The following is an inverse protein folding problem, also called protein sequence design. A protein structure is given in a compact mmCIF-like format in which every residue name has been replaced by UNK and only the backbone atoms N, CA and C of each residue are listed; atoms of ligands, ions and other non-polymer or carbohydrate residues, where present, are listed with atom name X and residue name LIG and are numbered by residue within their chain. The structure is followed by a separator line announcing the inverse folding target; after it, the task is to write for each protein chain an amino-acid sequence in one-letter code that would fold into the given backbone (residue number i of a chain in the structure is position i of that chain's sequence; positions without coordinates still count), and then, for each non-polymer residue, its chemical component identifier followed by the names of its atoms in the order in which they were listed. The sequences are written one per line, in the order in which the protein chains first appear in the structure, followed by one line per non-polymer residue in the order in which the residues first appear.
data_IF_956827137633
#
_entry.id   IF_956827137633
#
_cell.length_a   1.000
_cell.length_b   1.000
_cell.length_c   1.000
_cell.angle_alpha   90.00
_cell.angle_beta   90.00
_cell.angle_gamma   90.00
#
_symmetry.space_group_name_H-M   'P 1'
#
loop_
_entity.id
_entity.type
_entity.pdbx_description
1 polymer ?
#
# COMPACT_ATOMS: atom_id res chain seq x y z
N UNK A 1 -8.30 -30.90 -17.23
CA UNK A 1 -6.53 -30.55 -16.68
C UNK A 1 -6.90 -29.20 -17.96
N UNK A 2 -7.07 -27.90 -17.96
CA UNK A 2 -7.13 -26.56 -18.23
C UNK A 2 -5.29 -26.24 -17.33
N UNK A 3 -4.64 -26.45 -18.89
CA UNK A 3 -3.38 -26.17 -18.24
C UNK A 3 -3.45 -24.17 -18.61
N UNK A 4 -2.98 -23.70 -17.24
CA UNK A 4 -2.81 -22.23 -17.37
C UNK A 4 -1.53 -21.94 -18.04
N UNK A 5 -1.30 -21.41 -19.28
CA UNK A 5 -0.39 -20.95 -19.78
C UNK A 5 0.21 -19.45 -19.27
N UNK A 6 1.21 -19.69 -18.11
CA UNK A 6 1.75 -18.68 -17.09
C UNK A 6 1.85 -17.31 -18.03
N UNK A 7 2.02 -16.54 -18.34
CA UNK A 7 2.42 -15.45 -19.04
C UNK A 7 3.73 -14.52 -18.11
N UNK A 8 4.81 -14.63 -18.99
CA UNK A 8 6.28 -14.62 -17.86
C UNK A 8 6.33 -13.10 -17.43
N UNK A 9 6.68 -13.85 -16.44
CA UNK A 9 7.40 -11.63 -15.52
C UNK A 9 6.93 -11.44 -14.33
N UNK A 10 7.84 -12.40 -13.28
CA UNK A 10 7.87 -11.56 -12.26
C UNK A 10 6.57 -10.53 -10.93
N UNK A 11 5.45 -11.04 -11.41
CA UNK A 11 4.71 -11.07 -10.08
C UNK A 11 3.90 -12.28 -9.32
N UNK A 12 3.94 -12.67 -8.63
CA UNK A 12 2.94 -13.96 -7.69
C UNK A 12 1.89 -13.66 -8.62
N UNK A 13 1.31 -14.37 -8.94
CA UNK A 13 -0.03 -14.50 -9.32
C UNK A 13 -0.87 -15.17 -8.31
N UNK A 14 -1.53 -15.21 -6.90
CA UNK A 14 -2.16 -15.70 -6.43
C UNK A 14 -3.50 -16.18 -7.38
N UNK A 15 -3.69 -17.10 -7.44
CA UNK A 15 -4.76 -18.18 -7.78
C UNK A 15 -5.55 -18.86 -7.35
N UNK A 16 -6.90 -18.71 -6.76
CA UNK A 16 -7.83 -19.59 -6.38
C UNK A 16 -8.20 -20.22 -7.26
N UNK A 17 -7.78 -21.63 -6.96
CA UNK A 17 -8.70 -23.00 -7.93
C UNK A 17 -9.88 -23.02 -6.88
N UNK A 18 -11.15 -22.75 -8.07
CA UNK A 18 -11.98 -23.46 -7.77
C UNK A 18 -12.59 -24.77 -8.45
N UNK A 19 -12.22 -25.54 -7.97
CA UNK A 19 -12.89 -26.72 -8.63
C UNK A 19 -14.52 -26.70 -9.47
N UNK A 20 -14.64 -26.66 -9.95
CA UNK A 20 -15.73 -26.60 -11.04
C UNK A 20 -16.48 -27.76 -11.40
N UNK A 21 -17.00 -29.03 -10.83
CA UNK A 21 -17.18 -30.34 -11.44
C UNK A 21 -18.50 -30.17 -12.50
N UNK A 22 -18.59 -29.54 -13.75
CA UNK A 22 -19.68 -29.22 -14.50
C UNK A 22 -19.70 -30.40 -15.13
N UNK A 23 -20.85 -31.23 -15.45
CA UNK A 23 -21.18 -32.45 -16.37
C UNK A 23 -22.22 -32.01 -17.52
N UNK A 24 -21.54 -31.41 -18.05
CA UNK A 24 -22.30 -30.51 -19.29
C UNK A 24 -21.28 -30.38 -20.68
N UNK A 25 -21.97 -30.94 -21.63
CA UNK A 25 -20.98 -30.52 -23.23
C UNK A 25 -21.28 -28.95 -23.61
N UNK A 26 -21.07 -28.03 -22.37
CA UNK A 26 -20.86 -26.82 -22.92
C UNK A 26 -19.89 -26.05 -22.99
N UNK A 27 -19.17 -25.24 -23.42
CA UNK A 27 -17.96 -24.53 -22.65
C UNK A 27 -18.34 -23.79 -21.92
N UNK A 28 -17.24 -23.47 -20.93
CA UNK A 28 -17.81 -23.09 -19.54
C UNK A 28 -16.40 -21.91 -19.88
N UNK A 29 -16.44 -20.73 -19.95
CA UNK A 29 -15.87 -19.58 -19.81
C UNK A 29 -15.62 -19.30 -18.71
N UNK A 30 -14.31 -19.58 -17.74
CA UNK A 30 -14.12 -18.93 -16.84
C UNK A 30 -13.49 -17.87 -16.50
N UNK A 31 -13.88 -16.88 -16.50
CA UNK A 31 -13.54 -15.17 -15.96
C UNK A 31 -12.72 -15.46 -14.15
N UNK A 32 -11.75 -15.67 -14.36
CA UNK A 32 -10.73 -15.23 -13.23
C UNK A 32 -10.83 -13.96 -12.90
N UNK A 33 -11.05 -13.89 -11.89
CA UNK A 33 -11.39 -12.18 -11.59
C UNK A 33 -10.00 -12.66 -10.57
N UNK A 34 -8.79 -11.94 -10.99
CA UNK A 34 -7.74 -11.36 -10.11
C UNK A 34 -7.77 -10.14 -9.64
N UNK A 35 -8.19 -10.35 -7.99
CA UNK A 35 -7.92 -9.17 -7.43
C UNK A 35 -6.82 -9.14 -6.80
N UNK A 36 -5.71 -8.61 -7.52
CA UNK A 36 -4.65 -7.67 -7.07
C UNK A 36 -4.81 -6.77 -6.75
N UNK A 37 -4.45 -6.58 -4.84
CA UNK A 37 -4.55 -5.14 -4.28
C UNK A 37 -4.22 -4.03 -4.93
N UNK A 38 -4.46 -2.73 -5.48
CA UNK A 38 -4.26 -1.46 -5.92
C UNK A 38 -3.09 -0.98 -5.00
N UNK A 39 -2.15 -0.37 -5.54
CA UNK A 39 -1.42 0.78 -4.54
C UNK A 39 -1.26 1.71 -4.89
N UNK A 40 -1.30 3.06 -4.32
CA UNK A 40 -1.19 4.24 -4.16
C UNK A 40 -0.22 4.75 -3.66
N UNK A 41 0.29 6.28 -4.00
CA UNK A 41 1.25 7.17 -3.32
C UNK A 41 1.16 8.40 -4.02
N UNK A 42 0.68 9.34 -2.59
CA UNK A 42 0.98 10.99 -2.91
C UNK A 42 1.70 11.58 -1.88
N UNK A 43 1.83 12.76 -2.08
CA UNK A 43 2.67 13.63 -1.45
C UNK A 43 1.74 15.10 -1.36
N UNK A 44 1.75 15.45 0.26
CA UNK A 44 1.05 16.45 0.28
C UNK A 44 1.49 17.68 -0.27
N UNK A 45 0.71 18.79 -1.08
CA UNK A 45 1.27 19.69 -1.34
C UNK A 45 1.29 20.40 -0.35
N UNK A 46 2.34 21.58 -1.08
CA UNK A 46 3.02 22.50 0.09
C UNK A 46 2.26 23.31 0.69
N UNK A 47 1.22 23.87 0.79
CA UNK A 47 0.00 24.53 1.34
C UNK A 47 -1.18 23.52 2.07
N UNK A 48 -0.37 22.12 2.01
CA UNK A 48 -1.43 21.41 3.47
C UNK A 48 -2.74 20.96 3.08
N UNK A 49 -3.25 21.55 1.99
CA UNK A 49 -4.51 20.92 1.73
C UNK A 49 -5.04 19.76 0.91
N UNK A 50 -4.24 18.96 -0.24
CA UNK A 50 -4.42 17.96 -0.51
C UNK A 50 -3.18 16.93 -0.63
N UNK A 51 -3.64 15.51 -1.54
CA UNK A 51 -2.68 14.81 -1.90
C UNK A 51 -2.82 14.86 -3.24
N UNK A 52 -1.43 15.18 -3.75
CA UNK A 52 -0.83 15.37 -5.39
C UNK A 52 0.53 14.33 -5.86
N UNK A 53 0.41 13.87 -7.02
CA UNK A 53 1.24 13.08 -7.38
C UNK A 53 3.07 13.90 -7.35
N UNK A 54 2.83 15.10 -7.32
CA UNK A 54 4.18 15.66 -7.43
C UNK A 54 3.99 16.94 -6.99
N UNK A 55 4.78 17.82 -6.16
CA UNK A 55 4.82 19.26 -5.40
C UNK A 55 5.77 19.56 -5.21
N UNK A 56 6.17 21.07 -4.98
CA UNK A 56 7.86 21.59 -4.44
C UNK A 56 7.88 21.55 -3.42
N UNK A 57 8.98 21.01 -2.69
CA UNK A 57 9.06 22.02 -1.13
C UNK A 57 10.57 22.37 -1.19
N UNK A 58 10.58 23.08 -0.44
CA UNK A 58 12.64 23.67 0.55
C UNK A 58 13.22 22.93 1.52
N UNK A 59 14.42 22.77 0.94
CA UNK A 59 15.11 22.04 1.60
C UNK A 59 14.96 22.46 3.16
N UNK A 60 14.85 21.06 4.29
CA UNK A 60 14.43 21.82 5.64
C UNK A 60 12.85 21.48 6.10
N UNK A 61 12.07 21.92 4.90
CA UNK A 61 10.49 21.80 5.00
C UNK A 61 10.31 20.38 5.28
N UNK A 62 9.04 19.83 6.06
CA UNK A 62 8.77 18.17 6.27
C UNK A 62 7.74 18.23 5.21
N UNK A 63 7.74 17.09 4.55
CA UNK A 63 7.22 16.40 3.62
C UNK A 63 6.41 15.34 3.86
N UNK A 64 5.07 15.69 4.09
CA UNK A 64 3.92 14.47 4.56
C UNK A 64 3.58 13.34 3.13
N UNK A 65 3.52 12.23 3.04
CA UNK A 65 3.62 11.15 2.16
C UNK A 65 2.26 10.12 2.75
N UNK A 66 1.66 10.02 1.71
CA UNK A 66 0.31 9.09 2.07
C UNK A 66 0.42 7.94 0.68
N UNK A 67 0.50 6.63 1.61
CA UNK A 67 0.32 4.97 0.69
C UNK A 67 -0.66 4.77 0.88
N UNK A 68 -1.33 4.28 -0.15
CA UNK A 68 -2.89 3.46 -0.46
C UNK A 68 -3.16 2.43 -0.43
N UNK A 69 -3.40 1.15 -0.06
CA UNK A 69 -3.52 0.16 -0.49
C UNK A 69 -5.18 -1.13 -0.13
N UNK A 70 -5.70 -1.38 -1.56
CA UNK A 70 -6.79 -1.95 -1.34
C UNK A 70 -6.99 -3.10 -0.51
N UNK A 71 -8.01 -4.31 0.10
CA UNK A 71 -7.86 -5.40 0.01
C UNK A 71 -8.53 -6.09 -0.17
N UNK A 72 -7.98 -7.50 -0.88
CA UNK A 72 -8.92 -8.86 -1.08
C UNK A 72 -10.06 -8.69 -0.80
N UNK A 73 -11.11 -8.59 -1.51
CA UNK A 73 -12.55 -9.70 -1.65
C UNK A 73 -12.53 -10.75 -1.18
N UNK A 74 -11.87 -11.41 -1.24
CA UNK A 74 -11.23 -12.92 -0.82
C UNK A 74 -10.58 -13.25 0.35
N UNK A 75 -9.82 -12.39 0.46
CA UNK A 75 -8.78 -12.27 2.00
C UNK A 75 -9.21 -13.37 2.82
N UNK A 76 -10.87 -13.69 3.25
CA UNK A 76 -11.71 -14.76 4.51
C UNK A 76 -10.95 -16.38 3.86
N UNK A 77 -10.56 -16.11 2.70
CA UNK A 77 -10.92 -17.76 1.50
C UNK A 77 -9.23 -18.14 2.01
N UNK A 78 -8.16 -17.29 1.78
CA UNK A 78 -6.73 -17.82 1.84
C UNK A 78 -7.00 -18.14 3.70
N UNK A 79 -5.78 -19.33 3.36
CA UNK A 79 -5.43 -19.57 5.31
C UNK A 79 -4.78 -18.89 5.31
N UNK A 80 -3.32 -18.03 4.58
CA UNK A 80 -2.71 -17.12 5.27
C UNK A 80 -3.08 -16.03 4.11
N UNK A 81 -2.68 -14.77 4.65
CA UNK A 81 -2.56 -13.31 3.93
C UNK A 81 -1.50 -12.75 4.87
N UNK A 82 -0.76 -12.60 4.04
CA UNK A 82 0.47 -11.10 4.14
C UNK A 82 0.08 -10.00 3.55
N UNK A 83 0.29 -8.94 4.02
CA UNK A 83 0.31 -7.59 3.49
C UNK A 83 0.98 -6.88 3.98
N UNK A 84 1.87 -5.99 3.64
CA UNK A 84 2.91 -5.00 3.70
C UNK A 84 3.16 -4.19 2.58
N UNK A 85 3.38 -3.19 2.65
CA UNK A 85 4.09 -1.82 2.23
C UNK A 85 5.40 -1.99 2.29
N UNK A 86 6.61 -2.01 1.59
CA UNK A 86 7.93 -1.59 1.40
C UNK A 86 7.88 0.08 0.52
N UNK A 87 8.63 0.80 0.96
CA UNK A 87 9.06 1.96 1.15
C UNK A 87 10.55 2.37 0.89
N UNK A 88 10.97 2.79 -0.47
CA UNK A 88 12.21 3.17 -0.59
C UNK A 88 12.18 4.63 -0.42
N UNK A 89 12.93 5.44 0.50
CA UNK A 89 13.20 6.89 0.24
C UNK A 89 14.42 7.20 -0.55
N UNK A 90 14.57 7.90 -1.33
CA UNK A 90 15.80 8.74 -1.91
C UNK A 90 16.44 9.44 -0.68
N UNK A 91 17.97 9.46 -0.80
CA UNK A 91 19.14 10.19 0.17
C UNK A 91 18.50 11.61 0.59
N UNK A 92 17.88 12.06 -0.19
CA UNK A 92 17.39 13.19 -0.12
C UNK A 92 15.90 13.33 1.10
N UNK A 93 15.46 12.16 1.46
CA UNK A 93 14.07 12.47 2.29
C UNK A 93 14.81 11.64 3.37
N UNK A 94 14.41 12.22 4.89
CA UNK A 94 14.87 11.73 6.00
C UNK A 94 13.63 11.38 6.75
N UNK A 95 13.35 10.16 6.89
CA UNK A 95 12.44 9.54 7.80
C UNK A 95 12.28 9.74 9.40
N UNK A 96 11.21 10.77 9.34
CA UNK A 96 10.44 10.81 10.96
C UNK A 96 9.83 9.47 11.20
N UNK A 97 10.08 8.22 11.70
CA UNK A 97 9.40 7.13 11.96
C UNK A 97 8.42 6.63 12.47
N UNK A 98 8.47 8.02 13.85
CA UNK A 98 7.07 8.45 15.10
C UNK A 98 6.10 9.04 14.48
N UNK A 99 6.22 9.92 13.10
CA UNK A 99 5.11 9.80 12.21
C UNK A 99 4.51 9.11 11.44
N UNK A 100 4.74 7.57 11.30
CA UNK A 100 3.91 6.91 10.76
C UNK A 100 2.79 6.33 11.56
N UNK A 101 1.46 6.27 10.80
CA UNK A 101 -0.25 6.07 10.93
C UNK A 101 -0.67 5.27 10.06
N UNK A 102 -1.22 4.00 10.34
CA UNK A 102 -1.90 3.02 9.65
C UNK A 102 -3.15 3.05 10.32
N UNK A 103 -4.18 3.59 9.13
CA UNK A 103 -5.37 3.89 9.61
C UNK A 103 -6.07 2.84 8.43
N UNK A 104 -7.43 2.08 8.60
CA UNK A 104 -8.28 1.64 7.62
C UNK A 104 -9.59 2.40 7.16
N UNK A 105 -9.62 2.62 6.24
CA UNK A 105 -11.01 3.70 5.89
C UNK A 105 -11.44 3.07 4.67
N UNK A 106 -13.00 3.27 4.54
CA UNK A 106 -13.33 3.29 2.67
C UNK A 106 -13.49 4.60 2.29
N UNK A 107 -12.90 4.73 1.32
CA UNK A 107 -12.61 6.01 0.26
C UNK A 107 -13.47 5.38 -1.18
N UNK A 108 -14.99 5.72 -0.50
CA UNK A 108 -15.63 5.68 -1.98
C UNK A 108 -15.24 7.03 -2.77
N UNK A 109 -14.21 7.53 -3.27
CA UNK A 109 -13.91 8.66 -3.98
C UNK A 109 -12.45 8.80 -3.90
N UNK A 110 -11.96 8.25 -5.19
CA UNK A 110 -10.62 8.27 -5.77
C UNK A 110 -9.53 8.92 -4.56
N UNK A 111 -8.49 8.54 -4.55
CA UNK A 111 -7.29 8.52 -4.19
C UNK A 111 -6.76 10.24 -4.04
N UNK A 112 -7.78 11.18 -4.48
CA UNK A 112 -7.08 12.43 -4.93
C UNK A 112 -6.98 13.19 -3.96
N UNK A 113 -8.24 13.03 -2.55
CA UNK A 113 -8.44 14.05 -1.86
C UNK A 113 -8.32 13.53 -0.19
N UNK A 114 -7.21 12.99 0.21
CA UNK A 114 -6.41 12.63 1.41
C UNK A 114 -7.77 11.79 2.53
N UNK A 115 -7.40 11.05 2.91
CA UNK A 115 -8.26 10.69 4.02
C UNK A 115 -8.84 11.50 5.08
N UNK A 116 -9.93 11.91 4.64
CA UNK A 116 -10.59 12.45 6.05
C UNK A 116 -10.67 11.34 7.49
N UNK A 117 -9.71 11.91 8.43
CA UNK A 117 -9.76 10.91 9.79
C UNK A 117 -10.83 10.74 10.68
N UNK A 118 -12.11 11.25 9.71
CA UNK A 118 -13.14 11.44 10.50
C UNK A 118 -14.11 9.98 10.88
N UNK A 119 -13.99 9.20 10.22
CA UNK A 119 -14.45 7.96 10.30
C UNK A 119 -13.36 6.72 9.80
N UNK A 120 -11.78 6.94 9.78
CA UNK A 120 -10.94 6.16 10.20
C UNK A 120 -11.05 5.15 10.97
N UNK A 121 -10.37 3.76 10.51
CA UNK A 121 -9.82 2.92 12.34
C UNK A 121 -8.55 3.20 12.08
N UNK A 122 -8.30 3.64 13.15
CA UNK A 122 -6.64 3.80 13.75
C UNK A 122 -6.57 2.23 13.97
N UNK A 123 -5.62 1.88 13.33
CA UNK A 123 -4.56 0.86 13.46
C UNK A 123 -3.57 1.10 15.02
N UNK A 124 -3.26 0.08 15.52
CA UNK A 124 -2.39 0.43 16.75
C UNK A 124 -0.94 -0.38 16.56
N UNK A 125 0.47 0.12 16.41
CA UNK A 125 2.01 -0.28 16.52
C UNK A 125 1.77 -1.48 17.01
N UNK A 126 2.54 -2.33 16.95
CA UNK A 126 3.09 -3.13 17.90
C UNK A 126 2.10 -4.17 17.89
N UNK A 127 0.84 -3.92 17.54
CA UNK A 127 -0.73 -5.07 18.19
C UNK A 127 -1.25 -5.48 16.59
N UNK A 128 -1.29 -4.58 15.71
CA UNK A 128 -2.04 -4.42 14.21
C UNK A 128 -0.93 -4.49 13.56
N UNK A 129 -0.18 -3.81 13.35
CA UNK A 129 1.14 -3.66 12.45
C UNK A 129 2.12 -3.22 13.01
N UNK A 130 3.57 -3.79 12.43
CA UNK A 130 5.01 -3.28 12.42
C UNK A 130 5.52 -2.88 11.59
N UNK A 131 6.79 -1.85 12.12
CA UNK A 131 7.44 -0.92 11.14
C UNK A 131 8.67 -1.55 11.12
N UNK A 132 9.54 -1.59 10.30
CA UNK A 132 10.91 -1.96 10.23
C UNK A 132 11.47 -1.30 9.30
N UNK A 133 12.89 -0.21 9.62
CA UNK A 133 13.49 -0.05 9.35
C UNK A 133 15.04 -0.05 8.28
N UNK A 134 15.59 -0.02 7.31
CA UNK A 134 16.71 -0.40 7.12
C UNK A 134 17.13 1.04 6.47
N UNK A 135 19.01 1.44 6.62
CA UNK A 135 19.70 2.57 6.07
C UNK A 135 20.35 1.31 5.06
N UNK A 136 20.12 1.94 3.53
CA UNK A 136 21.23 1.19 2.53
C UNK A 136 22.08 2.05 2.35
N UNK A 137 22.96 1.31 1.75
CA UNK A 137 24.58 1.26 1.70
C UNK A 137 24.94 2.70 0.41
N UNK A 138 23.66 2.35 -0.07
CA UNK A 138 23.60 3.45 -0.93
C UNK A 138 23.04 4.77 -0.68
N UNK A 139 22.69 5.27 0.75
CA UNK A 139 22.55 5.95 1.06
C UNK A 139 20.60 6.05 1.08
N UNK A 140 20.25 5.31 0.38
CA UNK A 140 18.60 5.50 0.72
C UNK A 140 17.88 4.57 2.26
N UNK A 141 16.90 4.79 2.22
CA UNK A 141 15.97 4.09 3.67
C UNK A 141 15.00 3.78 3.35
N UNK A 142 15.11 1.78 3.43
CA UNK A 142 13.37 1.31 3.25
C UNK A 142 13.08 1.37 4.59
N UNK A 143 12.03 1.36 4.42
CA UNK A 143 10.86 0.98 5.34
C UNK A 143 9.69 0.05 5.09
N UNK A 144 9.23 -0.57 5.63
CA UNK A 144 8.30 -1.91 5.55
C UNK A 144 7.01 -1.52 6.68
N UNK A 145 6.05 -1.26 6.64
CA UNK A 145 4.96 -1.20 6.88
C UNK A 145 3.99 -2.86 6.88
N UNK A 146 4.36 -3.71 7.60
CA UNK A 146 3.42 -5.28 7.58
C UNK A 146 2.64 -5.17 8.80
N UNK A 147 1.50 -5.49 7.92
CA UNK A 147 0.18 -5.44 8.85
C UNK A 147 -0.11 -7.19 9.77
N UNK A 148 -0.17 -7.52 11.00
CA UNK A 148 0.40 -8.53 11.69
C UNK A 148 -0.23 -9.50 11.29
N UNK A 149 -1.40 -9.39 11.07
CA UNK A 149 -2.76 -10.32 10.80
C UNK A 149 -4.17 -9.41 9.81
N UNK A 150 -3.94 -9.18 8.80
CA UNK A 150 -4.90 -8.34 7.97
C UNK A 150 -6.26 -9.31 8.35
N UNK A 151 -5.94 -10.41 7.41
CA UNK A 151 -7.21 -12.15 7.75
C UNK A 151 -8.23 -11.34 9.18
N UNK A 152 -6.97 -11.51 10.21
CA UNK A 152 -7.76 -11.64 11.83
C UNK A 152 -8.50 -10.25 11.64
N UNK A 153 -8.45 -8.98 11.18
CA UNK A 153 -8.76 -7.78 11.63
C UNK A 153 -10.18 -7.50 10.67
N UNK A 154 -9.83 -8.32 9.50
CA UNK A 154 -10.98 -8.43 8.79
C UNK A 154 -11.96 -9.17 9.44
N UNK A 155 -11.80 -10.14 9.98
CA UNK A 155 -12.76 -11.64 10.69
C UNK A 155 -13.60 -11.00 11.40
N UNK A 156 -12.17 -10.10 12.63
CA UNK A 156 -13.20 -9.61 13.57
C UNK A 156 -14.00 -8.13 13.18
N UNK A 157 -14.27 -7.90 12.30
CA UNK A 157 -15.02 -6.34 11.90
C UNK A 157 -14.24 -5.27 12.06
N UNK A 158 -12.85 -5.05 12.73
CA UNK A 158 -12.05 -4.02 12.75
C UNK A 158 -11.54 -3.42 12.00
N UNK A 159 -11.78 -3.85 10.37
CA UNK A 159 -11.39 -3.65 8.86
C UNK A 159 -12.45 -4.03 8.12
N UNK A 160 -12.67 -3.83 7.03
CA UNK A 160 -13.88 -4.31 6.26
C UNK A 160 -13.15 -4.54 4.80
N UNK A 161 -13.51 -5.51 4.19
CA UNK A 161 -12.88 -5.63 2.56
C UNK A 161 -12.77 -4.39 1.76
N UNK A 162 -13.69 -3.73 2.05
CA UNK A 162 -14.26 -2.74 1.30
C UNK A 162 -13.05 -1.30 1.31
N UNK A 163 -12.58 -1.58 2.89
CA UNK A 163 -11.54 -0.78 3.41
C UNK A 163 -10.33 -0.83 2.11
N UNK A 164 -9.62 0.84 2.36
CA UNK A 164 -8.70 1.01 2.04
C UNK A 164 -7.48 1.00 3.03
N UNK A 165 -6.59 0.43 3.27
CA UNK A 165 -5.08 0.91 4.32
C UNK A 165 -4.71 1.79 3.63
N UNK A 166 -4.27 2.62 4.43
CA UNK A 166 -3.73 3.62 4.63
C UNK A 166 -2.44 3.78 5.71
N UNK A 167 -1.53 4.07 5.10
CA UNK A 167 0.18 4.30 5.70
C UNK A 167 0.12 6.06 5.45
N UNK A 168 0.45 6.77 6.28
CA UNK A 168 0.66 8.42 6.33
C UNK A 168 1.58 8.22 7.04
N UNK A 169 2.49 8.99 6.72
CA UNK A 169 4.40 9.17 7.54
C UNK A 169 4.88 10.85 6.61
N UNK A 170 5.89 11.09 7.76
CA UNK A 170 6.51 12.38 6.97
C UNK A 170 8.19 12.34 7.04
N UNK A 171 8.53 12.72 6.45
CA UNK A 171 10.03 13.19 5.97
C UNK A 171 10.22 14.72 6.12
N UNK A 172 11.68 14.69 5.99
CA UNK A 172 12.66 16.08 5.75
C UNK A 172 13.01 16.23 4.53
N UNK A 173 12.63 16.80 4.22
CA UNK A 173 13.88 16.80 2.95
C UNK A 173 15.21 17.79 2.95
N UNK A 174 16.07 17.07 2.92
CA UNK A 174 17.84 17.51 3.51
C UNK A 174 18.43 17.96 2.52
N UNK A 175 19.76 17.88 2.66
CA UNK A 175 21.03 19.04 1.74
C UNK A 175 21.13 17.66 0.19
N UNK A 176 21.19 16.54 0.74
CA UNK A 176 20.87 15.85 -0.60
C UNK A 176 19.69 15.67 -1.33
N UNK A 177 19.15 16.27 -1.25
CA UNK A 177 17.57 16.14 -2.31
C UNK A 177 18.49 16.64 -3.62
N UNK A 178 17.91 16.27 -4.57
CA UNK A 178 17.85 16.67 -6.22
C UNK A 178 16.83 17.90 -6.27
N UNK A 179 17.83 18.64 -6.80
CA UNK A 179 16.98 19.78 -7.11
C UNK A 179 16.88 20.05 -8.67
N UNK A 180 15.63 20.14 -9.30
CA UNK A 180 15.21 20.43 -10.38
C UNK A 180 14.13 19.24 -11.34
N UNK A 181 13.98 18.82 -11.95
CA UNK A 181 12.95 18.29 -12.54
C UNK A 181 13.31 16.84 -12.77
N UNK A 182 14.39 16.26 -12.07
CA UNK A 182 14.96 15.14 -11.96
C UNK A 182 13.63 14.94 -10.12
N UNK A 183 13.79 15.71 -9.65
CA UNK A 183 13.01 15.05 -7.83
C UNK A 183 13.92 14.05 -7.53
N UNK A 184 13.18 14.45 -6.31
CA UNK A 184 13.79 12.86 -5.73
C UNK A 184 12.18 11.85 -5.15
N UNK A 185 12.53 10.89 -6.57
CA UNK A 185 11.66 10.45 -6.45
C UNK A 185 11.25 9.09 -5.41
N UNK A 186 10.36 8.88 -4.90
CA UNK A 186 9.82 8.01 -4.03
C UNK A 186 9.02 6.63 -4.41
N UNK A 187 9.81 5.41 -4.34
CA UNK A 187 8.63 4.25 -4.83
C UNK A 187 8.39 3.17 -3.91
N UNK A 188 7.16 2.52 -4.17
CA UNK A 188 6.15 1.98 -3.23
C UNK A 188 6.22 0.50 -3.52
N UNK A 189 5.91 -0.47 -3.10
CA UNK A 189 5.61 -2.01 -3.58
C UNK A 189 4.51 -2.59 -2.14
N UNK A 190 3.73 -2.92 -2.86
CA UNK A 190 2.37 -3.80 -1.53
C UNK A 190 3.15 -5.02 -2.20
N UNK A 191 2.96 -5.72 -1.30
CA UNK A 191 3.15 -7.20 -1.45
C UNK A 191 1.66 -8.05 -0.36
#
# INVERSE_FOLDING_TARGET
LADATADSADTPHQYSATLLTALVNKDVTLNVKSTTPDVHKKVMNSEGTKYEDATDYNIGDTVPFMITGTISSQIKSYDKYTYYFTDTLPKGLTLDESSIVVQAENVTSGYAQGIKATDATKLTKDTDYTVTTTKNDDGTTTFKVELTDLKKLVTDGKVKTSDTIAVTYNTKLNENAVVGQAGNINKVKLT
#
